data_IF_778317623003
#
_entry.id   IF_778317623003
#
_cell.length_a   1.000
_cell.length_b   1.000
_cell.length_c   1.000
_cell.angle_alpha   90.00
_cell.angle_beta   90.00
_cell.angle_gamma   90.00
#
_symmetry.space_group_name_H-M   'P 1'
#
loop_
_entity.id
_entity.type
_entity.pdbx_description
1 polymer ?
#
# COMPACT_ATOMS: atom_id res chain seq x y z
N UNK A 1 -10.17 5.36 12.37
CA UNK A 1 -10.24 6.47 11.39
C UNK A 1 -8.61 6.59 11.66
N UNK A 2 -7.18 6.64 10.85
CA UNK A 2 -5.63 6.73 10.66
C UNK A 2 -6.18 8.48 10.42
N UNK A 3 -4.67 9.08 10.91
CA UNK A 3 -5.05 10.40 10.82
C UNK A 3 -3.96 10.98 9.53
N UNK A 4 -3.51 9.64 8.53
CA UNK A 4 -2.86 9.63 7.32
C UNK A 4 -3.54 8.59 6.22
N UNK A 5 -2.94 8.70 5.31
CA UNK A 5 -3.58 7.65 4.24
C UNK A 5 -2.58 8.22 3.15
N UNK A 6 -2.59 6.96 2.00
CA UNK A 6 -1.57 6.20 1.69
C UNK A 6 -0.98 7.59 0.38
N UNK A 7 -1.40 8.51 0.43
CA UNK A 7 -0.97 9.79 -0.10
C UNK A 7 0.18 10.87 0.34
N UNK A 8 0.42 10.59 1.85
CA UNK A 8 1.19 11.17 3.34
C UNK A 8 2.77 10.58 2.83
N UNK A 9 2.31 8.58 3.12
CA UNK A 9 3.04 7.84 2.72
C UNK A 9 4.11 8.08 1.55
N UNK A 10 3.74 8.05 0.63
CA UNK A 10 4.15 9.08 -0.99
C UNK A 10 4.41 9.92 -0.68
N UNK A 11 3.95 10.98 -0.43
CA UNK A 11 4.84 12.24 -0.17
C UNK A 11 5.84 12.41 0.80
N UNK A 12 5.84 11.73 1.90
CA UNK A 12 6.76 11.53 2.75
C UNK A 12 7.89 10.83 2.22
N UNK A 13 8.27 9.96 1.43
CA UNK A 13 8.97 9.27 0.21
C UNK A 13 9.55 9.66 -0.79
N UNK A 14 9.08 10.82 -1.13
CA UNK A 14 9.51 11.47 -2.15
C UNK A 14 10.91 12.08 -1.96
N UNK A 15 11.82 12.16 -3.18
CA UNK A 15 11.18 11.66 -4.46
C UNK A 15 11.26 10.36 -5.11
N UNK A 16 11.69 9.47 -4.36
CA UNK A 16 11.79 8.34 -4.63
C UNK A 16 10.86 7.30 -4.85
N UNK A 17 9.78 7.36 -4.41
CA UNK A 17 8.32 6.79 -4.47
C UNK A 17 7.54 7.37 -5.41
N UNK A 18 8.28 8.66 -5.87
CA UNK A 18 7.75 9.22 -7.67
C UNK A 18 8.33 8.67 -8.70
N UNK A 19 9.61 8.08 -8.33
CA UNK A 19 10.28 7.93 -9.31
C UNK A 19 10.48 6.05 -9.35
N UNK A 20 9.71 4.96 -8.85
CA UNK A 20 9.30 3.81 -8.54
C UNK A 20 7.98 3.81 -9.43
N UNK A 21 7.83 2.70 -9.54
CA UNK A 21 7.08 2.12 -10.80
C UNK A 21 6.39 1.31 -9.63
N UNK A 22 4.84 1.04 -9.91
CA UNK A 22 3.81 0.35 -8.62
C UNK A 22 2.92 -0.46 -8.92
N UNK A 23 3.05 -1.42 -8.94
CA UNK A 23 2.06 -2.56 -8.76
C UNK A 23 1.09 -2.43 -7.79
N UNK A 24 -0.19 -2.38 -8.20
CA UNK A 24 -1.37 -1.85 -7.03
C UNK A 24 -1.82 -3.45 -7.45
N UNK A 25 -2.56 -3.98 -6.15
CA UNK A 25 -3.21 -4.87 -6.04
C UNK A 25 -4.18 -5.81 -5.09
N UNK A 26 -5.00 -6.40 -5.33
CA UNK A 26 -5.49 -7.28 -3.79
C UNK A 26 -4.58 -7.25 -2.70
N UNK A 27 -4.94 -7.21 -1.71
CA UNK A 27 -4.40 -7.74 -0.08
C UNK A 27 -4.96 -9.24 -0.34
N UNK A 28 -3.64 -10.27 -0.67
CA UNK A 28 -3.60 -12.00 -0.89
C UNK A 28 -3.91 -12.35 0.64
N UNK A 29 -4.52 -13.11 1.25
CA UNK A 29 -4.65 -13.76 2.12
C UNK A 29 -3.78 -15.39 1.96
N UNK A 30 -3.48 -15.98 3.29
CA UNK A 30 -2.49 -17.38 3.02
C UNK A 30 -3.66 -18.18 2.43
N UNK A 31 -4.89 -18.19 2.22
CA UNK A 31 -5.73 -18.73 1.39
C UNK A 31 -6.37 -17.94 0.46
N UNK A 32 -6.14 -19.16 -0.83
CA UNK A 32 -6.59 -17.89 -2.37
C UNK A 32 -7.95 -17.41 -2.64
N UNK A 33 -8.84 -17.58 -2.27
CA UNK A 33 -10.31 -17.53 -2.09
C UNK A 33 -9.99 -16.22 -1.80
N UNK A 34 -9.16 -15.70 -0.38
CA UNK A 34 -9.92 -14.58 -0.03
C UNK A 34 -8.67 -13.21 -0.14
N UNK A 35 -9.01 -12.08 -1.18
CA UNK A 35 -8.55 -11.10 -1.39
C UNK A 35 -9.38 -10.13 -1.30
N UNK A 36 -8.68 -8.83 -0.37
CA UNK A 36 -9.84 -7.79 -0.66
C UNK A 36 -8.97 -6.39 -1.19
N UNK A 37 -9.68 -5.73 -1.69
CA UNK A 37 -9.55 -4.02 -1.96
C UNK A 37 -10.50 -3.32 -1.42
N UNK A 38 -10.37 -2.34 -0.78
CA UNK A 38 -11.72 -1.25 -0.45
C UNK A 38 -10.91 0.09 -0.07
N UNK A 39 -11.70 1.02 -1.07
CA UNK A 39 -10.70 2.22 -0.83
C UNK A 39 -12.62 2.86 -1.37
N UNK A 40 -12.22 4.29 -0.99
CA UNK A 40 -13.38 5.54 -0.69
C UNK A 40 -12.83 6.97 -1.66
N UNK A 41 -13.83 7.28 -1.84
CA UNK A 41 -13.58 8.69 -2.97
C UNK A 41 -13.16 8.06 -4.22
N UNK A 42 -13.60 9.17 -5.41
CA UNK A 42 -12.86 8.91 -6.73
C UNK A 42 -11.92 8.52 -7.16
N UNK A 43 -10.73 8.87 -6.05
CA UNK A 43 -9.29 7.67 -6.73
C UNK A 43 -9.51 6.58 -6.08
N UNK A 44 -10.30 5.89 -5.16
CA UNK A 44 -10.27 5.07 -4.86
C UNK A 44 -11.00 3.53 -5.63
N UNK A 45 -11.97 3.91 -6.37
CA UNK A 45 -12.90 3.34 -7.39
C UNK A 45 -11.52 2.94 -8.53
N UNK A 46 -11.11 4.18 -8.41
CA UNK A 46 -9.98 3.92 -10.00
C UNK A 46 -8.97 3.13 -9.08
N UNK A 47 -8.53 2.93 -8.31
CA UNK A 47 -7.48 2.29 -7.56
C UNK A 47 -7.83 0.57 -7.52
N UNK A 48 -9.35 0.50 -7.20
CA UNK A 48 -9.75 -0.86 -7.12
C UNK A 48 -10.13 -1.30 -8.36
N UNK A 49 -9.97 -0.41 -9.49
CA UNK A 49 -10.06 -1.35 -10.74
C UNK A 49 -8.39 -1.54 -11.15
N UNK A 50 -7.49 -1.15 -10.67
CA UNK A 50 -6.09 -0.72 -10.95
C UNK A 50 -5.95 -2.51 -10.20
N UNK A 51 -6.43 -2.32 -8.94
CA UNK A 51 -6.17 -3.96 -8.06
C UNK A 51 -6.66 -4.89 -8.60
N UNK A 52 -7.76 -5.14 -9.00
CA UNK A 52 -8.09 -6.29 -9.76
C UNK A 52 -7.65 -6.82 -11.04
N UNK A 53 -6.97 -6.13 -11.46
CA UNK A 53 -6.05 -6.61 -12.74
C UNK A 53 -4.13 -6.72 -12.38
N UNK A 54 -3.77 -6.33 -10.88
CA UNK A 54 -2.59 -6.33 -10.63
C UNK A 54 -1.68 -5.15 -11.56
N UNK A 55 -2.67 -3.87 -11.82
CA UNK A 55 -1.92 -2.71 -12.67
C UNK A 55 -0.69 -2.05 -12.40
N UNK A 56 -0.21 -2.01 -13.07
CA UNK A 56 1.30 -1.18 -12.82
C UNK A 56 1.14 0.10 -13.56
N UNK A 57 1.73 1.10 -12.46
CA UNK A 57 1.11 2.56 -13.03
C UNK A 57 2.63 3.15 -12.23
N UNK A 58 2.81 4.31 -12.61
CA UNK A 58 3.85 5.48 -12.29
C UNK A 58 3.56 5.61 -10.67
N UNK A 59 4.97 6.22 -10.11
CA UNK A 59 3.98 6.64 -8.75
C UNK A 59 3.64 8.08 -9.06
N UNK A 60 4.11 8.96 -9.94
CA UNK A 60 3.05 9.58 -9.69
C UNK A 60 1.42 9.77 -10.40
N UNK A 61 0.99 9.13 -10.88
CA UNK A 61 -0.23 8.43 -11.19
C UNK A 61 -0.82 8.21 -9.90
N UNK A 62 0.00 7.31 -9.66
CA UNK A 62 -0.34 6.56 -8.05
C UNK A 62 -0.75 7.81 -6.76
N UNK A 63 0.06 8.72 -6.55
CA UNK A 63 0.02 10.06 -6.28
C UNK A 63 -1.29 10.55 -6.72
N UNK A 64 -1.17 10.96 -7.45
CA UNK A 64 -2.57 11.66 -8.17
C UNK A 64 -3.96 10.81 -8.00
N UNK A 65 -3.76 9.53 -7.86
CA UNK A 65 -4.92 8.75 -7.58
C UNK A 65 -5.17 9.01 -5.93
N UNK A 66 -3.94 8.80 -5.15
CA UNK A 66 -4.66 8.59 -3.60
C UNK A 66 -4.90 9.81 -3.08
N UNK A 67 -4.47 11.22 -3.91
CA UNK A 67 -5.02 12.86 -3.80
C UNK A 67 -6.39 12.92 -3.89
N UNK A 68 -7.49 11.94 -4.91
CA UNK A 68 -8.60 11.75 -5.03
C UNK A 68 -9.35 10.60 -4.23
N UNK A 69 -8.31 9.75 -3.45
CA UNK A 69 -8.64 8.90 -2.66
C UNK A 69 -9.06 9.15 -1.18
N UNK A 70 -10.05 9.49 -0.31
CA UNK A 70 -10.59 9.91 0.61
C UNK A 70 -10.06 8.74 1.77
N UNK A 71 -9.69 7.57 1.41
CA UNK A 71 -9.22 6.48 2.51
C UNK A 71 -8.98 5.37 2.19
N UNK A 72 -7.58 4.40 2.13
CA UNK A 72 -8.13 3.06 1.76
C UNK A 72 -7.68 2.58 2.82
N UNK A 73 -8.71 1.55 2.92
CA UNK A 73 -9.06 0.43 4.06
C UNK A 73 -8.58 -0.76 3.69
N UNK A 74 -8.89 -1.19 2.10
CA UNK A 74 -8.08 -2.76 2.05
C UNK A 74 -7.00 -2.19 0.82
N UNK A 75 -5.70 -2.57 0.82
CA UNK A 75 -4.97 -2.74 -0.80
C UNK A 75 -3.68 -2.72 -0.45
N UNK A 76 -2.71 -3.25 -1.37
CA UNK A 76 -1.78 -3.77 -1.76
C UNK A 76 -0.66 -2.71 -2.43
N UNK A 77 0.04 -1.95 -2.25
CA UNK A 77 1.16 -1.37 -3.45
C UNK A 77 2.38 -1.67 -3.46
N UNK A 78 3.08 -1.81 -4.62
CA UNK A 78 4.28 -2.64 -4.41
C UNK A 78 5.03 -1.87 -5.06
N UNK A 79 6.23 -1.00 -4.91
CA UNK A 79 7.10 0.19 -5.44
C UNK A 79 8.42 -0.67 -5.93
N UNK A 80 8.64 -0.44 -7.08
CA UNK A 80 9.66 -1.41 -7.93
C UNK A 80 10.65 -0.02 -8.65
N UNK A 81 12.24 -0.22 -8.85
CA UNK A 81 12.76 0.63 -9.61
C UNK A 81 13.11 -1.02 -11.15
N UNK A 82 12.70 0.06 -12.56
CA UNK A 82 13.13 -1.31 -13.43
C UNK A 82 14.30 -1.78 -13.49
N UNK A 83 15.42 -1.22 -12.78
CA UNK A 83 17.05 -1.34 -13.03
C UNK A 83 17.41 -2.34 -11.68
N UNK A 84 16.47 -1.58 -10.61
CA UNK A 84 17.37 -3.06 -9.60
C UNK A 84 17.13 -4.20 -9.28
N UNK A 85 18.19 -5.01 -9.13
CA UNK A 85 18.09 -6.27 -9.08
C UNK A 85 17.42 -7.08 -7.33
N UNK A 86 16.80 -6.06 -6.58
CA UNK A 86 15.70 -6.37 -5.82
C UNK A 86 14.54 -6.10 -6.41
N UNK A 87 13.90 -7.52 -6.54
CA UNK A 87 12.63 -7.41 -7.13
C UNK A 87 11.69 -6.27 -6.47
N UNK A 88 11.20 -5.99 -5.25
CA UNK A 88 10.68 -4.70 -4.15
C UNK A 88 11.47 -4.34 -3.48
N UNK A 89 11.38 -2.87 -3.77
CA UNK A 89 11.90 -1.89 -3.03
C UNK A 89 10.95 -1.23 -1.73
N UNK A 90 9.42 -1.67 -2.08
CA UNK A 90 8.64 -1.23 -1.00
C UNK A 90 6.94 -1.68 -0.93
N UNK A 91 6.78 -2.62 0.12
CA UNK A 91 5.81 -3.25 0.04
C UNK A 91 4.89 -1.90 0.88
N UNK A 92 3.92 -1.75 0.31
CA UNK A 92 2.69 -1.17 1.83
C UNK A 92 1.15 -1.27 1.54
N UNK A 93 0.99 -2.13 2.91
CA UNK A 93 -0.51 -2.36 2.79
C UNK A 93 -1.00 -2.08 3.99
N UNK A 94 -2.37 -1.85 3.49
CA UNK A 94 -3.67 -1.10 4.01
C UNK A 94 -4.69 -2.14 5.24
N UNK A 95 -4.68 -2.45 6.20
CA UNK A 95 -5.61 -3.36 6.73
C UNK A 95 -6.56 -2.81 7.47
N UNK A 96 -7.74 -2.94 7.12
CA UNK A 96 -9.30 -2.26 7.41
C UNK A 96 -9.02 -0.72 8.47
N UNK A 97 -8.66 -0.45 7.37
CA UNK A 97 -8.71 1.01 7.64
C UNK A 97 -7.71 1.86 9.05
N UNK A 98 -7.04 0.45 9.89
CA UNK A 98 -6.78 0.92 11.40
C UNK A 98 -5.20 1.11 11.00
N UNK A 99 -4.20 0.42 10.17
CA UNK A 99 -2.94 0.36 10.33
C UNK A 99 -2.64 -0.01 9.22
N UNK A 100 -0.83 0.67 8.62
CA UNK A 100 -0.10 0.06 7.52
C UNK A 100 1.06 -0.73 7.56
N UNK A 101 1.02 -1.84 7.03
CA UNK A 101 2.07 -2.83 7.04
C UNK A 101 2.85 -2.30 5.81
N UNK A 102 4.60 -2.61 6.69
CA UNK A 102 5.73 -2.18 4.77
C UNK A 102 6.46 -3.41 4.98
N UNK A 103 6.50 -3.56 3.94
CA UNK A 103 7.95 -4.91 3.63
C UNK A 103 8.74 -3.95 2.68
N UNK A 104 9.94 -3.48 3.60
CA UNK A 104 11.40 -3.17 2.81
C UNK A 104 12.97 -3.41 3.24
N UNK A 105 13.90 -3.54 2.44
CA UNK A 105 15.05 -3.99 2.91
C UNK A 105 15.74 -2.41 3.24
N UNK A 106 15.44 -1.43 2.84
CA UNK A 106 16.16 -0.38 3.12
C UNK A 106 15.72 0.49 4.20
N UNK A 107 16.42 0.27 5.24
CA UNK A 107 16.23 0.19 6.93
C UNK A 107 16.54 1.67 6.84
N UNK A 108 15.98 3.05 6.13
CA UNK A 108 16.33 4.55 5.96
C UNK A 108 14.94 4.19 6.01
N UNK A 109 14.35 3.97 4.63
CA UNK A 109 12.81 4.29 4.66
C UNK A 109 11.89 3.82 5.86
N UNK A 110 12.24 2.45 6.33
CA UNK A 110 11.43 1.59 7.45
C UNK A 110 11.59 3.01 8.72
N UNK A 111 12.78 3.55 9.13
CA UNK A 111 13.21 4.26 10.10
C UNK A 111 12.13 5.39 9.95
N UNK A 112 12.08 5.98 9.03
CA UNK A 112 11.63 7.47 8.57
C UNK A 112 10.02 7.28 8.70
N UNK A 113 9.12 6.31 8.09
CA UNK A 113 8.12 5.61 8.45
C UNK A 113 7.30 5.74 10.00
N UNK A 114 8.42 4.77 10.98
CA UNK A 114 8.24 4.58 12.27
C UNK A 114 8.13 5.99 12.54
N UNK A 115 9.14 6.80 12.37
CA UNK A 115 9.28 8.35 13.58
C UNK A 115 7.93 9.15 12.69
N UNK A 116 7.22 8.93 11.38
CA UNK A 116 6.49 10.20 11.22
C UNK A 116 4.94 8.98 11.51
N UNK A 117 4.98 7.93 12.04
CA UNK A 117 3.12 7.81 12.10
C UNK A 117 3.56 6.79 12.73
N UNK A 118 2.44 6.73 13.82
CA UNK A 118 2.49 5.57 15.12
C UNK A 118 1.37 4.54 14.37
N UNK A 119 1.02 4.14 13.80
CA UNK A 119 0.44 2.82 13.21
C UNK A 119 0.72 2.20 11.63
N UNK A 120 2.15 2.33 12.21
CA UNK A 120 2.90 1.23 10.96
C UNK A 120 3.60 0.46 11.44
N UNK A 121 3.49 -1.50 11.70
CA UNK A 121 4.52 -2.12 11.40
C UNK A 121 5.34 -2.96 10.46
N UNK A 122 6.01 -3.89 10.43
CA UNK A 122 5.93 -5.05 9.55
C UNK A 122 5.14 -5.76 8.75
N UNK A 123 5.21 -6.28 8.01
CA UNK A 123 3.78 -6.88 7.08
C UNK A 123 4.13 -8.63 7.73
N UNK A 124 2.73 -9.17 8.05
CA UNK A 124 3.03 -10.85 7.81
C UNK A 124 2.88 -10.96 6.60
N UNK A 125 3.61 -12.30 6.37
CA UNK A 125 4.15 -13.44 5.10
C UNK A 125 3.82 -14.56 5.14
N UNK A 126 2.78 -15.44 4.46
CA UNK A 126 1.74 -14.49 4.23
C UNK A 126 0.84 -14.20 5.18
N UNK A 127 -0.20 -13.36 4.55
CA UNK A 127 -1.27 -12.21 5.34
C UNK A 127 -2.08 -13.33 6.04
N UNK A 128 -1.95 -13.60 7.32
CA UNK A 128 -2.80 -14.07 8.73
C UNK A 128 -3.77 -12.95 8.67
N UNK A 129 -5.10 -12.88 8.14
CA UNK A 129 -5.99 -12.54 8.37
C UNK A 129 -6.60 -11.97 9.89
N UNK A 130 -6.95 -10.84 10.61
CA UNK A 130 -7.21 -11.15 12.38
C UNK A 130 -8.63 -12.20 11.82
N UNK A 131 -9.41 -12.87 12.64
CA UNK A 131 -11.04 -13.09 12.40
C UNK A 131 -11.70 -12.21 12.75
N UNK A 132 -11.18 -11.39 13.59
CA UNK A 132 -11.96 -9.93 13.32
C UNK A 132 -11.98 -8.78 11.96
N UNK A 133 -11.15 -9.11 11.37
CA UNK A 133 -10.75 -8.52 10.23
C UNK A 133 -11.86 -9.06 8.99
N UNK A 134 -12.10 -10.42 9.02
CA UNK A 134 -13.39 -10.85 8.23
C UNK A 134 -15.18 -10.35 8.17
N UNK A 135 -15.52 -10.05 9.26
CA UNK A 135 -16.43 -10.32 9.59
C UNK A 135 -17.52 -8.63 9.41
N UNK A 136 -16.46 -7.61 8.25
CA UNK A 136 -17.37 -6.30 7.85
C UNK A 136 -17.60 -6.48 6.11
#
# INVERSE_FOLDING_TARGET
MLAFDLRDLLRLLAPRSLQAVWRVSTVKSGLPELEWFDATGDGGEKLELLANRDAVITGQELLALAKQTTQVIWGEFTGYFPNATDDNWLMIRAIDSSYYEITTADEAVLKKLKDSFQHIGPADIPFAPNPADLIR
#
